data_IF_927138253586
#
_entry.id   IF_927138253586
#
_cell.length_a   1.000
_cell.length_b   1.000
_cell.length_c   1.000
_cell.angle_alpha   90.00
_cell.angle_beta   90.00
_cell.angle_gamma   90.00
#
_symmetry.space_group_name_H-M   'P 1'
#
loop_
_entity.id
_entity.type
_entity.pdbx_description
1 polymer ?
#
# COMPACT_ATOMS: atom_id res chain seq x y z
N UNK A 1 3.83 20.15 -21.22
CA UNK A 1 4.46 20.23 -22.74
C UNK A 1 3.35 19.87 -23.58
N UNK A 2 2.89 20.48 -24.14
CA UNK A 2 1.73 19.95 -25.32
C UNK A 2 2.25 18.45 -26.09
N UNK A 3 2.83 19.30 -26.60
CA UNK A 3 3.63 17.45 -27.26
C UNK A 3 3.57 16.36 -26.38
N UNK A 4 4.09 16.22 -25.18
CA UNK A 4 4.07 14.89 -24.40
C UNK A 4 2.88 14.62 -24.39
N UNK A 5 1.65 15.52 -24.28
CA UNK A 5 0.63 15.27 -23.67
C UNK A 5 -0.31 14.37 -25.09
N UNK A 6 0.41 15.69 -26.60
CA UNK A 6 -0.17 14.80 -27.51
C UNK A 6 0.29 13.19 -27.97
N UNK A 7 1.38 13.22 -27.59
CA UNK A 7 2.07 11.80 -27.59
C UNK A 7 1.67 10.81 -26.77
N UNK A 8 1.69 11.17 -25.28
CA UNK A 8 0.55 10.35 -24.16
C UNK A 8 -0.84 10.08 -24.75
N UNK A 9 -1.72 10.43 -25.17
CA UNK A 9 -2.79 10.34 -25.76
C UNK A 9 -2.72 9.54 -27.20
N UNK A 10 -1.88 9.70 -27.76
CA UNK A 10 -1.69 8.67 -29.48
C UNK A 10 -1.54 7.10 -28.85
N UNK A 11 -0.31 7.35 -28.02
CA UNK A 11 0.29 5.76 -27.21
C UNK A 11 -0.99 5.43 -26.75
N UNK A 12 -1.67 5.72 -25.23
CA UNK A 12 -2.46 4.99 -24.84
C UNK A 12 -4.16 4.73 -25.88
N UNK A 13 -4.12 5.39 -26.81
CA UNK A 13 -5.34 4.90 -27.84
C UNK A 13 -4.54 3.67 -28.84
N UNK A 14 -3.45 3.51 -29.33
CA UNK A 14 -2.78 2.45 -30.10
C UNK A 14 -2.67 1.58 -29.49
N UNK A 15 -2.45 1.74 -27.74
CA UNK A 15 -1.68 0.57 -27.16
C UNK A 15 -3.21 -0.45 -26.60
N UNK A 16 -3.94 0.57 -26.34
CA UNK A 16 -5.33 0.10 -26.34
C UNK A 16 -6.27 -0.77 -26.97
N UNK A 17 -5.79 -0.32 -28.61
CA UNK A 17 -6.34 -0.52 -29.86
C UNK A 17 -5.42 -2.42 -30.21
N UNK A 18 -4.56 -2.39 -29.59
CA UNK A 18 -3.72 -4.11 -29.80
C UNK A 18 -4.77 -5.11 -29.26
N UNK A 19 -4.47 -6.19 -29.85
CA UNK A 19 -5.94 -7.26 -29.45
C UNK A 19 -4.50 -7.84 -28.10
N UNK A 20 -6.17 -8.42 -26.97
CA UNK A 20 -5.64 -8.68 -25.64
C UNK A 20 -5.47 -7.87 -24.51
N UNK A 21 -5.53 -8.41 -23.57
CA UNK A 21 -5.62 -6.96 -22.14
C UNK A 21 -4.07 -6.39 -21.95
N UNK A 22 -4.00 -5.47 -22.24
CA UNK A 22 -2.52 -4.44 -22.41
C UNK A 22 -3.53 -2.98 -21.16
N UNK A 23 -2.21 -3.19 -20.07
CA UNK A 23 -2.18 -2.21 -18.75
C UNK A 23 -0.83 -1.00 -19.43
N UNK A 24 -1.23 0.15 -19.40
CA UNK A 24 -0.41 1.17 -19.35
C UNK A 24 -0.54 1.86 -17.94
N UNK A 25 1.09 1.97 -17.41
CA UNK A 25 0.95 2.47 -16.12
C UNK A 25 1.84 3.63 -16.20
N UNK A 26 1.38 4.74 -15.35
CA UNK A 26 2.04 5.75 -15.37
C UNK A 26 2.79 6.33 -14.11
N UNK A 27 3.96 6.29 -14.48
CA UNK A 27 5.53 6.87 -12.95
C UNK A 27 5.50 8.28 -13.29
N UNK A 28 4.75 8.66 -12.29
CA UNK A 28 4.32 10.21 -12.39
C UNK A 28 4.40 10.35 -10.97
N UNK A 29 4.90 12.25 -10.64
CA UNK A 29 5.27 12.23 -8.76
C UNK A 29 4.40 13.42 -8.84
N UNK A 30 3.85 14.00 -9.89
CA UNK A 30 3.46 15.54 -9.86
C UNK A 30 2.14 15.35 -9.38
N UNK A 31 1.44 16.61 -8.80
CA UNK A 31 -0.11 16.66 -9.75
C UNK A 31 -0.74 17.07 -10.42
N UNK A 32 -0.13 16.58 -11.44
CA UNK A 32 -0.76 16.68 -13.51
C UNK A 32 -1.73 15.69 -13.24
N UNK A 33 -2.97 16.61 -13.37
CA UNK A 33 -4.38 16.15 -13.27
C UNK A 33 -4.67 15.21 -14.79
N UNK A 34 -5.27 14.10 -14.49
CA UNK A 34 -6.41 13.19 -15.19
C UNK A 34 -5.13 12.64 -16.47
N UNK A 35 -4.28 11.76 -15.34
CA UNK A 35 -3.34 10.90 -15.84
C UNK A 35 -4.00 9.59 -16.65
N UNK A 36 -5.02 9.14 -15.59
CA UNK A 36 -6.22 8.17 -15.83
C UNK A 36 -6.91 7.86 -16.90
N UNK A 37 -7.53 6.86 -17.06
CA UNK A 37 -8.78 6.95 -18.21
C UNK A 37 -10.23 7.24 -16.99
N UNK A 38 -10.07 6.79 -15.87
CA UNK A 38 -11.00 7.58 -14.83
C UNK A 38 -11.66 8.78 -15.30
N UNK A 39 -11.03 9.88 -16.14
CA UNK A 39 -11.44 11.39 -16.73
C UNK A 39 -11.59 10.85 -18.27
N UNK A 40 -11.80 9.27 -18.40
CA UNK A 40 -12.61 9.37 -20.11
C UNK A 40 -11.55 10.40 -21.19
N UNK A 41 -12.17 11.09 -22.29
CA UNK A 41 -11.89 11.10 -23.07
C UNK A 41 -10.90 12.66 -22.78
N UNK A 42 -10.96 13.21 -21.54
CA UNK A 42 -9.98 13.92 -21.79
C UNK A 42 -8.70 14.10 -21.11
N UNK A 43 -8.13 12.49 -20.34
CA UNK A 43 -7.14 12.20 -19.25
C UNK A 43 -6.53 11.73 -20.81
N UNK A 44 -5.17 11.59 -20.22
CA UNK A 44 -3.91 10.85 -20.96
C UNK A 44 -4.67 10.00 -21.15
N UNK A 45 -4.82 8.68 -20.88
CA UNK A 45 -5.32 7.53 -21.49
C UNK A 45 -4.77 6.65 -20.63
N UNK A 46 -3.79 6.95 -19.76
CA UNK A 46 -3.39 5.64 -18.82
C UNK A 46 -4.11 4.48 -18.00
N UNK A 47 -4.05 3.31 -17.70
CA UNK A 47 -4.66 2.75 -16.77
C UNK A 47 -4.76 2.57 -14.91
N UNK A 48 -3.55 2.92 -15.35
CA UNK A 48 -2.84 3.81 -13.63
C UNK A 48 -1.89 4.58 -13.70
N UNK A 49 -1.95 5.01 -12.44
CA UNK A 49 -0.93 6.23 -12.01
C UNK A 49 -0.47 5.94 -10.66
N UNK A 50 0.93 5.44 -10.44
CA UNK A 50 1.75 5.07 -8.99
C UNK A 50 1.07 6.32 -8.16
N UNK A 51 0.97 6.20 -7.10
CA UNK A 51 1.05 7.28 -5.64
C UNK A 51 2.36 7.16 -5.15
N UNK A 52 3.18 8.07 -5.43
CA UNK A 52 3.80 8.11 -4.91
C UNK A 52 4.04 9.27 -3.35
N UNK A 53 2.94 9.92 -3.72
CA UNK A 53 2.87 10.70 -2.15
C UNK A 53 2.22 9.40 -1.20
N UNK A 54 1.49 8.61 -1.43
CA UNK A 54 1.32 7.80 -0.29
C UNK A 54 2.37 7.30 0.10
N UNK A 55 3.50 6.27 -1.24
CA UNK A 55 4.51 5.76 -0.57
C UNK A 55 5.71 6.39 0.14
N UNK A 56 5.76 7.69 -0.34
CA UNK A 56 6.32 8.88 0.80
C UNK A 56 5.86 9.04 1.74
N UNK A 57 4.93 9.38 1.68
CA UNK A 57 4.23 9.54 3.53
C UNK A 57 4.38 7.85 4.59
N UNK A 58 3.92 6.96 3.95
CA UNK A 58 4.25 5.58 4.77
C UNK A 58 5.66 5.08 4.95
N UNK A 59 6.59 5.21 3.85
CA UNK A 59 8.11 4.96 4.63
C UNK A 59 8.37 5.74 5.19
N UNK A 60 8.24 7.12 4.79
CA UNK A 60 8.54 8.30 5.89
C UNK A 60 8.16 8.19 7.17
N UNK A 61 6.84 7.64 7.27
CA UNK A 61 6.11 7.21 8.65
C UNK A 61 6.38 5.88 9.65
N UNK A 62 6.99 4.94 8.41
CA UNK A 62 7.44 3.57 9.34
C UNK A 62 8.76 4.00 9.61
N UNK A 63 9.40 4.61 9.10
CA UNK A 63 11.71 4.76 9.89
C UNK A 63 10.91 5.88 11.39
N UNK A 64 9.83 6.33 11.28
CA UNK A 64 10.30 6.95 12.72
C UNK A 64 10.55 6.15 13.93
N UNK A 65 10.83 6.10 15.00
CA UNK A 65 10.37 5.78 16.18
C UNK A 65 9.19 5.58 16.37
N UNK A 66 8.52 4.24 16.71
CA UNK A 66 7.12 4.39 17.29
C UNK A 66 6.46 5.81 18.36
N UNK A 67 7.37 5.90 19.36
CA UNK A 67 7.16 7.07 19.98
C UNK A 67 6.74 8.31 19.32
N UNK A 68 7.35 8.12 18.82
CA UNK A 68 7.34 9.89 17.55
C UNK A 68 6.04 9.86 16.99
N UNK A 69 5.45 8.77 16.24
CA UNK A 69 4.25 8.63 15.39
C UNK A 69 3.12 9.64 15.70
N UNK A 70 3.15 9.24 17.21
CA UNK A 70 1.60 10.17 16.89
C UNK A 70 2.09 11.89 16.92
N UNK A 71 3.16 12.27 16.36
CA UNK A 71 3.32 13.62 15.75
C UNK A 71 3.24 13.84 14.47
N UNK A 72 2.76 12.85 13.81
CA UNK A 72 3.18 12.47 12.51
C UNK A 72 1.86 11.35 11.67
N UNK A 73 0.47 11.82 12.51
CA UNK A 73 -0.25 10.68 12.23
C UNK A 73 -0.70 11.04 10.80
N UNK A 74 -0.73 12.55 10.42
CA UNK A 74 -1.57 13.18 8.99
C UNK A 74 -0.51 11.84 7.99
N UNK A 75 0.32 11.31 7.99
CA UNK A 75 0.77 10.90 7.20
C UNK A 75 0.01 9.51 7.27
N UNK A 76 -0.76 8.48 7.66
CA UNK A 76 -1.71 7.63 7.78
C UNK A 76 -2.59 8.24 6.77
N UNK A 77 -3.38 9.41 6.83
CA UNK A 77 -4.47 10.15 6.51
C UNK A 77 -4.54 10.85 5.18
N UNK A 78 -3.31 11.45 5.07
CA UNK A 78 -3.39 12.76 4.08
C UNK A 78 -3.71 12.03 2.77
N UNK A 79 -3.35 10.83 2.44
CA UNK A 79 -3.48 10.10 1.31
C UNK A 79 -4.76 10.10 0.74
N UNK A 80 -5.72 9.57 1.42
CA UNK A 80 -7.20 9.34 1.30
C UNK A 80 -8.02 10.82 1.11
N UNK A 81 -7.47 12.13 1.19
CA UNK A 81 -7.95 13.23 0.62
C UNK A 81 -7.69 12.99 -0.78
N UNK A 82 -6.99 12.72 -1.80
CA UNK A 82 -6.80 12.28 -3.16
C UNK A 82 -7.20 11.00 -3.75
N UNK A 83 -7.30 9.85 -2.43
CA UNK A 83 -7.00 8.50 -3.22
C UNK A 83 -7.47 7.74 -4.09
N UNK A 84 -9.18 8.91 -4.56
CA UNK A 84 -10.09 8.56 -5.83
C UNK A 84 -9.57 9.66 -6.76
N UNK A 85 -9.10 10.49 -6.50
CA UNK A 85 -8.67 11.39 -7.76
C UNK A 85 -8.45 10.97 -9.26
N UNK A 86 -7.61 9.17 -9.04
CA UNK A 86 -6.89 8.96 -10.32
C UNK A 86 -7.20 7.80 -10.21
N UNK A 87 -7.20 6.57 -10.60
CA UNK A 87 -7.29 5.06 -10.69
C UNK A 87 -5.70 4.87 -10.07
N UNK A 88 -5.77 4.84 -8.90
CA UNK A 88 -4.28 4.62 -7.98
C UNK A 88 -3.57 3.38 -7.78
N UNK A 89 -2.05 3.06 -7.97
CA UNK A 89 -1.15 1.98 -8.01
C UNK A 89 -0.34 2.19 -6.83
N UNK A 90 -0.82 1.89 -5.57
CA UNK A 90 0.66 2.06 -4.65
C UNK A 90 1.92 1.21 -4.47
N UNK A 91 3.55 2.11 -4.95
CA UNK A 91 3.90 1.06 -5.25
C UNK A 91 5.21 1.25 -3.75
N UNK A 92 5.69 -0.02 -3.94
CA UNK A 92 6.93 -0.28 -3.20
C UNK A 92 7.91 -0.80 -4.18
N UNK A 93 8.53 -0.06 -5.13
CA UNK A 93 9.07 -0.29 -6.11
C UNK A 93 10.64 -0.72 -5.91
N UNK A 94 11.57 -0.85 -7.10
CA UNK A 94 13.04 -1.08 -6.78
C UNK A 94 13.41 0.29 -6.01
N UNK A 95 12.85 1.30 -6.75
CA UNK A 95 13.84 2.91 -6.62
C UNK A 95 13.39 3.26 -4.51
N UNK A 96 12.88 2.21 -4.17
CA UNK A 96 12.60 2.29 -2.41
C UNK A 96 13.94 1.36 -1.57
N UNK A 97 14.22 0.62 -2.23
CA UNK A 97 15.47 -0.18 -2.06
C UNK A 97 16.91 -0.30 -2.55
N UNK A 98 17.09 0.88 -3.42
CA UNK A 98 18.45 1.18 -3.94
C UNK A 98 19.17 2.57 -3.73
N UNK A 99 20.29 2.38 -3.79
CA UNK A 99 21.05 3.89 -3.58
C UNK A 99 21.26 3.99 -2.23
N UNK A 100 21.52 3.75 -0.99
CA UNK A 100 21.54 4.16 -0.18
C UNK A 100 19.91 4.50 0.79
N UNK A 101 19.15 4.50 0.16
CA UNK A 101 17.84 3.85 0.71
C UNK A 101 17.24 3.18 1.95
N UNK A 102 18.49 2.08 1.78
CA UNK A 102 18.67 0.71 2.33
C UNK A 102 17.05 -0.32 2.11
N UNK A 103 17.56 -1.46 2.62
CA UNK A 103 16.13 -2.25 2.11
C UNK A 103 14.61 -1.85 3.19
N UNK A 104 13.87 -2.44 2.38
CA UNK A 104 12.51 -2.42 3.46
C UNK A 104 12.72 -2.63 4.91
N UNK A 105 13.12 -3.93 5.19
CA UNK A 105 13.49 -4.42 6.79
C UNK A 105 14.29 -3.43 7.07
N UNK A 106 15.26 -2.41 6.66
CA UNK A 106 15.95 -1.93 7.51
C UNK A 106 15.52 -0.09 7.65
N UNK A 107 14.54 -0.39 7.07
CA UNK A 107 13.96 0.81 7.16
C UNK A 107 13.08 0.93 8.24
N UNK A 108 12.81 -0.39 8.91
CA UNK A 108 11.85 -0.31 9.99
C UNK A 108 13.09 0.16 11.40
N UNK A 109 12.63 0.74 12.34
CA UNK A 109 13.05 1.01 13.83
C UNK A 109 13.19 -0.43 14.40
N UNK A 110 14.08 -0.07 15.97
CA UNK A 110 14.14 -1.35 16.63
C UNK A 110 14.83 -2.50 15.96
N UNK A 111 14.84 -3.58 17.16
CA UNK A 111 15.51 -4.88 17.21
C UNK A 111 14.92 -5.87 16.11
N UNK A 112 15.80 -6.83 15.92
CA UNK A 112 15.02 -7.78 14.76
C UNK A 112 13.93 -8.08 14.75
N UNK A 113 13.31 -8.40 15.64
CA UNK A 113 12.12 -9.11 15.78
C UNK A 113 10.97 -7.94 15.17
N UNK A 114 11.31 -6.38 16.24
CA UNK A 114 10.42 -5.33 15.40
C UNK A 114 10.51 -4.98 14.62
N UNK A 115 11.35 -5.30 13.83
CA UNK A 115 11.67 -5.25 12.00
C UNK A 115 10.48 -5.58 11.40
N UNK A 116 10.95 -7.04 12.06
CA UNK A 116 10.07 -7.64 10.94
C UNK A 116 8.26 -7.70 10.96
N UNK A 117 7.97 -7.22 13.26
CA UNK A 117 6.65 -7.26 13.26
C UNK A 117 6.36 -5.99 12.45
N UNK A 118 6.88 -4.65 12.37
CA UNK A 118 6.60 -3.67 11.68
C UNK A 118 6.58 -3.31 9.89
N UNK A 119 7.20 -4.59 9.13
CA UNK A 119 7.07 -5.09 8.05
C UNK A 119 5.96 -5.65 7.24
N UNK A 120 5.24 -6.50 8.35
CA UNK A 120 4.21 -7.08 8.18
C UNK A 120 3.76 -6.21 8.73
N UNK A 121 3.01 -5.20 9.46
CA UNK A 121 2.11 -4.50 9.54
C UNK A 121 2.39 -3.77 8.58
N UNK A 122 3.28 -2.76 8.15
CA UNK A 122 3.62 -2.10 6.71
C UNK A 122 2.59 -2.94 5.04
N UNK A 123 3.10 -4.22 5.05
CA UNK A 123 2.59 -5.33 3.72
C UNK A 123 0.87 -5.26 4.58
N UNK A 124 0.51 -5.72 5.42
CA UNK A 124 -0.63 -5.73 5.78
C UNK A 124 -1.76 -4.29 5.52
N UNK A 125 -1.17 -3.31 5.78
CA UNK A 125 -1.46 -1.56 5.62
C UNK A 125 -1.61 -2.02 4.12
N UNK A 126 -0.73 -1.65 3.34
CA UNK A 126 -0.70 -1.36 2.30
C UNK A 126 -1.74 -2.51 1.46
N UNK A 127 -1.91 -3.77 2.00
CA UNK A 127 -3.29 -4.51 1.12
C UNK A 127 -4.47 -4.07 1.63
N UNK A 128 -4.33 -3.44 2.85
CA UNK A 128 -5.97 -3.25 3.22
C UNK A 128 -6.05 -1.46 2.24
N UNK A 129 -5.36 -0.76 2.70
CA UNK A 129 -5.42 0.86 1.94
C UNK A 129 -6.18 0.93 0.11
N UNK A 130 -7.03 1.81 -0.26
CA UNK A 130 -7.60 1.57 -1.29
C UNK A 130 -6.41 2.30 -2.11
N UNK A 131 -6.45 1.44 -3.62
CA UNK A 131 -5.78 1.63 -4.94
C UNK A 131 -4.98 0.27 -4.62
N UNK A 132 -4.61 -0.21 -5.71
CA UNK A 132 -3.71 -0.98 -6.32
C UNK A 132 -2.46 -1.67 -6.21
N UNK A 133 -1.92 -2.22 -5.76
CA UNK A 133 -1.08 -2.93 -5.22
C UNK A 133 0.30 -3.25 -5.78
N UNK A 134 1.90 -2.65 -5.81
CA UNK A 134 3.03 -2.87 -6.26
C UNK A 134 3.82 -3.24 -5.31
N UNK A 135 4.53 -4.50 -5.36
CA UNK A 135 5.58 -4.67 -4.30
C UNK A 135 6.34 -5.33 -5.23
N UNK A 136 7.96 -4.62 -5.10
CA UNK A 136 9.03 -5.24 -5.99
C UNK A 136 9.95 -6.54 -5.52
N UNK A 137 9.94 -7.70 -6.47
CA UNK A 137 10.84 -8.64 -5.86
C UNK A 137 11.77 -8.89 -4.70
N UNK A 138 12.06 -9.64 -3.99
CA UNK A 138 12.38 -9.81 -2.95
C UNK A 138 12.44 -9.01 -1.30
N UNK A 139 11.36 -8.56 -1.35
CA UNK A 139 10.93 -7.34 -0.58
C UNK A 139 10.17 -9.03 0.31
N UNK A 140 9.75 -9.43 0.11
CA UNK A 140 9.05 -10.68 0.66
C UNK A 140 10.04 -11.55 1.45
N UNK A 141 10.60 -11.46 1.25
CA UNK A 141 12.65 -12.26 1.55
C UNK A 141 12.70 -11.60 2.75
N UNK A 142 12.41 -10.13 3.44
CA UNK A 142 13.00 -9.40 4.64
C UNK A 142 15.07 -9.01 4.28
N UNK A 143 15.17 -8.60 3.21
CA UNK A 143 16.64 -8.66 3.04
C UNK A 143 17.02 -7.57 3.59
N UNK A 144 18.27 -8.05 3.93
CA UNK A 144 19.19 -7.00 5.35
C UNK A 144 19.92 -5.94 4.01
N UNK A 145 20.19 -5.93 3.28
CA UNK A 145 20.88 -5.56 1.70
C UNK A 145 20.04 -4.86 0.73
N UNK A 146 20.30 -3.80 0.48
CA UNK A 146 19.46 -3.35 -0.95
C UNK A 146 19.39 -3.66 -2.13
N UNK A 147 18.49 -4.10 -3.05
CA UNK A 147 18.20 -4.52 -4.22
C UNK A 147 19.54 -4.21 -5.41
N UNK A 148 20.06 -5.21 -5.43
CA UNK A 148 21.39 -5.66 -6.48
C UNK A 148 21.11 -6.09 -8.07
N UNK A 149 21.07 -5.06 -8.99
CA UNK A 149 20.34 -5.65 -10.22
C UNK A 149 21.64 -7.25 -11.12
N UNK A 150 22.66 -7.01 -10.41
CA UNK A 150 23.49 -7.53 -10.88
C UNK A 150 24.15 -8.89 -10.45
N UNK A 151 23.31 -9.13 -8.67
CA UNK A 151 23.06 -9.95 -8.02
C UNK A 151 22.05 -11.56 -7.49
N UNK A 152 22.16 -12.18 -7.58
CA UNK A 152 20.70 -13.19 -6.98
C UNK A 152 19.96 -12.08 -5.97
N UNK A 153 18.85 -12.72 -5.46
CA UNK A 153 17.91 -12.52 -4.21
C UNK A 153 18.76 -13.21 -3.46
N UNK A 154 18.93 -12.49 -2.20
CA UNK A 154 19.54 -13.59 -0.87
C UNK A 154 18.43 -14.95 -0.59
N UNK A 155 18.44 -15.56 -1.58
CA UNK A 155 17.48 -17.09 -0.96
C UNK A 155 18.01 -17.61 0.29
N UNK A 156 19.55 -17.31 0.86
CA UNK A 156 19.90 -17.87 1.71
C UNK A 156 19.26 -17.85 2.94
N UNK A 157 18.38 -16.31 3.13
CA UNK A 157 17.92 -15.45 3.85
C UNK A 157 16.32 -16.62 4.35
N UNK A 158 16.19 -17.59 3.78
CA UNK A 158 14.85 -18.66 3.86
C UNK A 158 15.14 -19.57 4.97
N UNK A 159 16.64 -20.03 4.81
CA UNK A 159 17.04 -21.14 6.00
C UNK A 159 16.39 -20.54 7.47
N UNK A 160 16.68 -19.01 7.90
CA UNK A 160 16.15 -18.66 8.84
C UNK A 160 15.05 -18.40 9.21
N UNK A 161 14.04 -18.67 10.61
CA UNK A 161 12.69 -18.48 10.88
C UNK A 161 12.20 -17.45 10.23
N UNK A 162 12.81 -16.27 10.91
CA UNK A 162 11.59 -15.11 10.87
C UNK A 162 11.60 -14.26 9.13
N UNK A 163 12.60 -14.44 8.87
CA UNK A 163 12.43 -14.87 6.97
C UNK A 163 11.58 -15.41 6.48
N UNK A 164 11.63 -17.11 6.43
CA UNK A 164 10.60 -18.08 6.03
C UNK A 164 9.35 -17.24 6.16
N UNK A 165 8.90 -17.03 7.96
CA UNK A 165 8.00 -16.75 8.36
C UNK A 165 7.45 -15.46 7.83
N UNK A 166 7.91 -14.64 7.25
CA UNK A 166 7.63 -13.44 6.62
C UNK A 166 7.32 -13.45 4.83
N UNK A 167 8.10 -14.66 4.29
CA UNK A 167 7.40 -15.09 3.32
C UNK A 167 6.20 -15.85 2.99
N UNK A 168 5.74 -16.44 4.21
CA UNK A 168 4.99 -17.24 4.52
C UNK A 168 4.02 -16.15 4.14
N UNK A 169 3.72 -15.23 5.45
CA UNK A 169 3.23 -14.41 5.87
C UNK A 169 2.67 -13.14 4.37
N UNK A 170 3.38 -13.45 3.73
CA UNK A 170 3.32 -12.31 2.55
C UNK A 170 2.57 -12.57 1.57
N UNK A 171 2.81 -14.64 1.62
CA UNK A 171 1.50 -15.45 0.38
C UNK A 171 0.27 -15.79 1.04
N UNK A 172 0.32 -15.39 2.43
CA UNK A 172 -1.25 -15.78 2.81
C UNK A 172 -1.58 -14.59 2.78
N UNK A 173 -1.08 -13.10 3.05
CA UNK A 173 -1.90 -11.87 2.86
C UNK A 173 -1.77 -11.71 1.42
N UNK A 174 -0.79 -12.26 0.33
CA UNK A 174 -1.72 -11.99 -1.26
C UNK A 174 -2.79 -12.43 -1.46
N UNK A 175 -2.93 -14.04 -0.54
CA UNK A 175 -4.31 -15.07 -0.92
C UNK A 175 -5.39 -14.24 -0.40
N UNK A 176 -5.48 -13.55 0.75
CA UNK A 176 -6.36 -12.74 1.65
C UNK A 176 -6.89 -12.12 0.44
N UNK A 177 -5.83 -11.09 0.46
CA UNK A 177 -6.48 -10.12 -0.80
C UNK A 177 -7.07 -10.24 -2.06
N UNK A 178 -6.56 -11.44 -3.15
CA UNK A 178 -7.36 -11.98 -3.56
C UNK A 178 -8.59 -12.59 -3.64
N UNK A 179 -8.99 -13.21 -2.18
CA UNK A 179 -10.07 -13.82 -1.58
C UNK A 179 -11.14 -12.62 -0.92
N UNK A 180 -10.72 -11.85 -0.84
CA UNK A 180 -11.69 -10.56 -0.43
C UNK A 180 -11.86 -9.56 -1.05
N UNK A 181 -13.12 -9.85 -2.28
CA UNK A 181 -13.49 -8.42 -3.20
C UNK A 181 -13.29 -7.31 -2.27
N UNK A 182 -13.68 -6.93 -1.08
CA UNK A 182 -13.76 -5.54 -0.36
C UNK A 182 -12.32 -4.69 -0.26
N UNK A 183 -11.24 -5.80 -1.01
CA UNK A 183 -10.16 -4.72 -0.69
C UNK A 183 -9.52 -4.62 -2.74
N UNK A 184 -10.31 -4.64 -3.09
CA UNK A 184 -10.22 -4.49 -4.18
C UNK A 184 -10.97 -4.47 -5.44
N UNK A 185 -12.46 -4.65 -5.48
CA UNK A 185 -13.43 -4.61 -6.13
C UNK A 185 -14.04 -2.61 -6.07
N UNK A 186 -14.12 -2.46 -5.03
CA UNK A 186 -14.32 -0.80 -5.15
C UNK A 186 -13.25 -0.02 -4.43
N UNK A 187 -12.21 -0.02 -4.88
CA UNK A 187 -10.98 0.40 -4.44
C UNK A 187 -10.16 1.91 -5.09
N UNK A 188 -11.38 2.29 -5.64
CA UNK A 188 -10.94 3.50 -6.45
C UNK A 188 -12.62 4.91 -6.55
N UNK A 189 -13.33 4.53 -5.19
CA UNK A 189 -14.12 5.54 -4.43
C UNK A 189 -14.78 5.24 -3.07
N UNK A 190 -15.01 5.90 -2.82
CA UNK A 190 -16.12 6.43 -1.17
C UNK A 190 -16.76 4.89 -0.82
N UNK A 191 -17.42 4.40 -1.67
CA UNK A 191 -18.50 3.02 -1.73
C UNK A 191 -17.35 2.20 -1.24
N UNK A 192 -16.41 2.37 -1.66
CA UNK A 192 -15.31 0.46 -1.00
C UNK A 192 -14.78 1.27 -0.08
N UNK A 193 -14.98 2.32 0.91
CA UNK A 193 -14.13 3.07 2.16
C UNK A 193 -14.82 3.71 3.16
N UNK A 194 -14.19 3.66 4.33
CA UNK A 194 -15.22 4.43 5.32
C UNK A 194 -14.51 3.76 6.54
N UNK A 195 -13.59 5.81 6.77
CA UNK A 195 -13.02 5.52 8.07
C UNK A 195 -14.09 5.26 9.23
N UNK A 196 -13.55 4.72 10.31
CA UNK A 196 -14.52 4.29 11.66
C UNK A 196 -12.94 5.08 13.01
N UNK A 197 -12.06 5.03 12.85
CA UNK A 197 -11.63 5.92 13.57
C UNK A 197 -10.27 6.61 12.79
N UNK A 198 -9.90 7.74 12.77
CA UNK A 198 -8.89 8.49 12.29
C UNK A 198 -7.93 9.55 12.81
N UNK A 199 -8.42 9.77 14.04
CA UNK A 199 -8.11 10.54 15.03
C UNK A 199 -7.24 10.41 15.95
N UNK A 200 -7.01 8.96 15.74
CA UNK A 200 -6.33 8.56 17.33
C UNK A 200 -5.12 8.43 16.93
N UNK A 201 -4.66 10.08 17.27
CA UNK A 201 -3.58 10.30 16.81
C UNK A 201 -2.34 9.40 18.39
N UNK A 202 -2.80 10.15 19.45
CA UNK A 202 -2.13 9.69 20.85
C UNK A 202 -1.71 8.45 20.79
N UNK A 203 -2.64 7.33 20.22
CA UNK A 203 -2.43 6.18 20.31
C UNK A 203 -1.42 5.35 19.13
N UNK A 204 -1.70 6.36 17.87
CA UNK A 204 -1.03 5.53 17.12
C UNK A 204 -1.86 4.37 16.01
N UNK A 205 -3.01 4.37 16.44
CA UNK A 205 -3.95 3.55 15.96
C UNK A 205 -5.28 4.37 14.55
N UNK A 206 -5.29 3.66 13.21
CA UNK A 206 -6.25 3.76 12.62
C UNK A 206 -7.05 2.82 12.18
N UNK A 207 -8.27 2.85 11.87
CA UNK A 207 -9.53 2.44 11.68
C UNK A 207 -10.53 2.36 10.12
N UNK A 208 -10.85 1.37 10.01
CA UNK A 208 -11.67 1.66 8.36
C UNK A 208 -12.43 0.54 8.36
N UNK A 209 -13.60 0.44 7.40
CA UNK A 209 -14.05 -0.43 6.76
C UNK A 209 -13.55 -0.14 5.16
N UNK A 210 -13.20 -1.89 4.80
CA UNK A 210 -13.74 -2.08 3.30
C UNK A 210 -14.60 -2.54 2.54
N UNK A 211 -15.51 -1.86 2.03
CA UNK A 211 -16.53 -2.50 1.53
C UNK A 211 -17.09 -3.30 0.38
N UNK A 212 -17.50 -4.55 0.27
CA UNK A 212 -17.84 -4.33 -1.67
C UNK A 212 -19.42 -4.58 -1.20
N UNK A 213 -20.06 -5.47 -2.25
CA UNK A 213 -21.42 -5.56 -2.13
C UNK A 213 -22.16 -7.23 -1.31
N UNK A 214 -20.43 -7.76 -1.12
CA UNK A 214 -20.71 -9.35 -0.95
C UNK A 214 -19.93 -9.10 0.89
N UNK A 215 -19.25 -8.31 1.22
CA UNK A 215 -18.97 -8.38 1.85
C UNK A 215 -18.59 -6.90 2.81
N UNK A 216 -17.89 -6.85 4.31
CA UNK A 216 -17.26 -5.96 4.90
C UNK A 216 -16.42 -6.18 6.12
N UNK A 217 -14.99 -5.40 5.35
CA UNK A 217 -14.12 -6.20 6.67
C UNK A 217 -13.82 -4.35 7.45
N UNK A 218 -13.88 -4.84 8.18
CA UNK A 218 -12.72 -3.99 9.50
C UNK A 218 -11.42 -4.14 9.25
N UNK A 219 -11.08 -2.74 9.31
CA UNK A 219 -9.58 -3.23 9.38
C UNK A 219 -8.59 -2.24 10.26
N UNK A 220 -7.82 -2.60 11.04
CA UNK A 220 -7.65 -1.80 12.35
C UNK A 220 -5.96 -2.33 12.56
N UNK A 221 -5.47 -0.55 12.70
CA UNK A 221 -3.69 -1.25 12.54
C UNK A 221 -3.16 0.00 13.77
N UNK A 222 -2.51 -0.67 14.77
CA UNK A 222 -2.13 0.10 15.56
C UNK A 222 -0.49 -0.29 15.28
N UNK A 223 -0.06 1.11 15.22
CA UNK A 223 1.58 1.58 14.78
C UNK A 223 2.51 1.48 15.69
N UNK A 224 1.84 1.23 17.14
CA UNK A 224 3.07 0.97 18.48
C UNK A 224 3.43 -0.25 18.78
N UNK A 225 4.43 -0.41 19.74
CA UNK A 225 4.56 -1.75 20.24
C UNK A 225 3.76 -1.94 21.35
N UNK A 226 2.88 -0.94 22.15
CA UNK A 226 2.10 -1.09 22.91
C UNK A 226 0.75 -1.97 22.58
N UNK A 227 0.56 -3.02 23.42
CA UNK A 227 -0.35 -3.94 23.17
C UNK A 227 -1.93 -3.02 24.11
N UNK A 228 -3.14 -3.10 23.43
CA UNK A 228 -3.95 -2.58 23.25
C UNK A 228 -5.60 -3.19 23.86
N UNK A 229 -5.32 -4.24 25.31
CA UNK A 229 -6.57 -5.47 24.93
C UNK A 229 -8.12 -5.27 25.40
N UNK A 230 -7.91 -3.73 25.34
CA UNK A 230 -9.27 -2.87 25.83
C UNK A 230 -9.97 -1.89 25.08
N UNK A 231 -8.82 -1.92 23.58
CA UNK A 231 -9.29 -0.87 22.98
C UNK A 231 -10.49 -0.57 22.06
N UNK A 232 -11.06 0.44 22.80
CA UNK A 232 -12.94 0.64 21.91
C UNK A 232 -13.21 1.56 21.01
N UNK A 233 -13.60 1.23 19.46
CA UNK A 233 -13.73 1.45 18.42
C UNK A 233 -15.19 2.15 18.04
N UNK A 234 -15.56 2.79 17.43
CA UNK A 234 -17.13 3.17 17.22
C UNK A 234 -16.80 2.17 15.54
N UNK A 235 -17.86 1.85 15.39
CA UNK A 235 -18.16 1.00 13.81
C UNK A 235 -19.63 1.57 13.48
N UNK A 236 -19.60 2.00 12.36
CA UNK A 236 -21.11 2.29 11.38
C UNK A 236 -21.84 1.85 11.01
N UNK A 237 -21.38 0.06 11.55
CA UNK A 237 -22.75 -1.09 10.79
C UNK A 237 -22.49 -1.37 12.14
N UNK A 238 -24.15 -2.31 12.63
CA UNK A 238 -24.36 -2.82 13.44
C UNK A 238 -24.29 -4.32 12.91
N UNK A 239 -23.69 -5.48 14.00
CA UNK A 239 -23.06 -6.45 13.81
C UNK A 239 -22.34 -7.79 14.14
N UNK A 240 -22.00 -8.36 14.49
CA UNK A 240 -21.20 -9.36 14.67
C UNK A 240 -19.69 -9.72 14.05
N UNK A 241 -18.63 -9.09 14.62
CA UNK A 241 -17.40 -9.32 13.70
C UNK A 241 -16.75 -10.31 14.24
N UNK A 242 -16.09 -11.33 13.28
CA UNK A 242 -14.74 -12.52 13.53
C UNK A 242 -13.28 -12.00 12.98
N UNK A 243 -12.39 -12.47 13.16
CA UNK A 243 -11.04 -12.11 13.44
C UNK A 243 -10.98 -13.04 12.08
N UNK A 244 -10.65 -12.26 10.91
CA UNK A 244 -10.25 -13.19 9.46
C UNK A 244 -8.80 -13.29 9.49
N UNK A 245 -8.39 -12.07 9.70
CA UNK A 245 -6.65 -11.97 9.45
C UNK A 245 -6.00 -11.09 10.70
N UNK A 246 -4.59 -11.16 10.87
CA UNK A 246 -3.82 -11.37 12.29
C UNK A 246 -2.47 -11.46 12.47
#
# INVERSE_FOLDING_TARGET
>A
DLGAISLFKKLSSAVHALPGRKLLIAEESTAFPMVTNKHGAESLGFDFKWNMGWMNDMLSYMELDPIARKWHHDKLTFSLTYAFSEYYLLPFSHDEVVHGKRSMLNKMPGDYNGKFAQLRLLYTYLMAHPGKKLTFMGMELGQFIEWRFGESLDWLLLEYPQHKALQGFVRGLNWFYKEHPALWNRDDGWDGFAWCSVDDKDLSVVSFLRCSEEETLLCAFNFTPVERPAYTMGIPLAGGYAPVFS
#
